data_IF_795797135617
#
_entry.id   IF_795797135617
#
_cell.length_a   1.000
_cell.length_b   1.000
_cell.length_c   1.000
_cell.angle_alpha   90.00
_cell.angle_beta   90.00
_cell.angle_gamma   90.00
#
_symmetry.space_group_name_H-M   'P 1'
#
loop_
_entity.id
_entity.type
_entity.pdbx_description
1 polymer ?
#
# COMPACT_ATOMS: atom_id res chain seq x y z
N UNK A 1 20.41 -16.84 -15.77
CA UNK A 1 20.15 -15.41 -15.53
C UNK A 1 19.09 -14.92 -14.93
N UNK A 2 19.13 -14.16 -14.38
CA UNK A 2 18.15 -13.59 -13.82
C UNK A 2 17.54 -12.50 -13.87
N UNK A 3 16.52 -12.15 -14.54
CA UNK A 3 16.58 -11.01 -14.95
C UNK A 3 15.72 -10.42 -13.96
N UNK A 4 16.39 -8.83 -13.77
CA UNK A 4 16.30 -8.13 -12.75
C UNK A 4 14.39 -8.07 -12.73
N UNK A 5 13.85 -7.89 -12.00
CA UNK A 5 12.14 -7.77 -11.79
C UNK A 5 12.40 -5.85 -12.18
N UNK A 6 10.61 -5.74 -12.98
CA UNK A 6 10.60 -4.56 -13.08
C UNK A 6 9.89 -4.36 -11.99
N UNK A 7 10.06 -3.66 -11.32
CA UNK A 7 9.71 -2.80 -9.86
C UNK A 7 8.33 -2.33 -10.38
N UNK A 8 6.87 -2.82 -10.38
CA UNK A 8 5.63 -2.53 -10.67
C UNK A 8 5.04 -2.38 -9.59
N UNK A 9 4.46 -1.04 -8.89
CA UNK A 9 3.97 -1.03 -7.91
C UNK A 9 2.64 -1.63 -7.42
N UNK A 10 2.12 -2.09 -6.47
CA UNK A 10 1.28 -2.90 -6.29
C UNK A 10 -0.22 -2.24 -5.89
N UNK A 11 -0.98 -2.04 -5.76
CA UNK A 11 -2.33 -0.69 -5.53
C UNK A 11 -2.86 -2.06 -4.45
N UNK A 12 -2.79 -1.30 -3.12
CA UNK A 12 -3.36 -1.36 -2.07
C UNK A 12 -4.46 -0.94 -1.54
N UNK A 13 -4.65 0.60 -1.59
CA UNK A 13 -5.65 0.98 -1.75
C UNK A 13 -6.22 1.91 -2.60
N UNK A 14 -7.49 2.00 -3.04
CA UNK A 14 -7.90 2.54 -4.42
C UNK A 14 -9.32 3.29 -3.94
N UNK A 15 -9.35 4.06 -4.07
CA UNK A 15 -10.33 5.56 -3.44
C UNK A 15 -11.05 4.82 -2.19
N UNK A 16 -10.53 4.99 -1.95
CA UNK A 16 -10.53 4.20 -0.07
C UNK A 16 -10.99 2.96 0.33
N UNK A 17 -10.98 2.29 -0.88
CA UNK A 17 -10.96 1.14 -0.79
C UNK A 17 -9.52 -0.22 -0.62
N UNK A 18 -10.01 -0.53 0.36
CA UNK A 18 -8.66 -1.76 0.78
C UNK A 18 -8.61 -3.13 -0.28
N UNK A 19 -7.70 -3.32 -1.22
CA UNK A 19 -7.34 -4.49 -1.69
C UNK A 19 -7.01 -5.55 -0.99
N UNK A 20 -7.58 -6.03 0.22
CA UNK A 20 -7.41 -7.12 0.60
C UNK A 20 -6.15 -8.32 0.13
N UNK A 21 -7.06 -8.92 -1.07
CA UNK A 21 -5.84 -10.20 -1.82
C UNK A 21 -4.72 -9.04 -2.10
N UNK A 22 -4.94 -7.99 -2.83
CA UNK A 22 -3.24 -7.91 -2.77
C UNK A 22 -2.30 -7.67 -1.51
N UNK A 23 -2.66 -7.37 -0.31
CA UNK A 23 -2.43 -7.17 0.49
C UNK A 23 -1.68 -8.28 1.06
N UNK A 24 -2.51 -9.49 1.05
CA UNK A 24 -2.47 -10.88 1.56
C UNK A 24 -1.57 -11.54 0.35
N UNK A 25 -1.70 -11.08 -0.81
CA UNK A 25 -0.31 -11.73 -1.66
C UNK A 25 1.22 -11.37 -1.44
N UNK A 26 1.13 -10.23 -0.76
CA UNK A 26 2.71 -9.85 -0.31
C UNK A 26 3.03 -9.63 0.98
N UNK A 27 1.99 -10.95 1.31
CA UNK A 27 2.76 -11.43 3.46
C UNK A 27 2.26 -10.76 4.14
N UNK A 28 1.30 -9.33 4.05
CA UNK A 28 1.05 -8.60 4.82
C UNK A 28 -0.59 -8.90 5.44
N UNK A 29 -0.96 -7.99 6.69
CA UNK A 29 -1.89 -7.96 6.73
C UNK A 29 -2.12 -6.81 7.35
N UNK A 30 -4.06 -6.30 8.16
CA UNK A 30 -4.14 -4.80 8.34
C UNK A 30 -3.39 -4.40 9.74
N UNK A 31 -2.54 -5.21 10.84
CA UNK A 31 -2.24 -4.73 11.23
C UNK A 31 -0.84 -4.18 10.91
N UNK A 32 0.18 -4.83 10.00
CA UNK A 32 1.00 -4.45 9.15
C UNK A 32 0.33 -2.54 8.15
N UNK A 33 -0.72 -2.97 7.69
CA UNK A 33 -1.43 -1.91 6.91
C UNK A 33 -1.24 -0.36 7.74
N UNK A 34 -2.41 -0.46 9.12
CA UNK A 34 -2.34 0.03 9.77
C UNK A 34 -1.15 0.73 10.17
N UNK A 35 -0.33 0.26 10.79
CA UNK A 35 0.95 0.87 10.81
C UNK A 35 1.61 1.51 10.28
N UNK A 36 1.74 0.76 8.59
CA UNK A 36 2.72 1.55 7.82
C UNK A 36 1.64 3.04 7.57
N UNK A 37 0.46 2.99 7.95
CA UNK A 37 -0.44 4.58 7.06
C UNK A 37 -0.09 5.26 8.62
N UNK A 38 -0.27 4.56 9.52
CA UNK A 38 -0.06 5.69 11.11
C UNK A 38 1.42 5.99 11.11
N UNK A 39 2.26 5.34 10.86
CA UNK A 39 4.14 6.26 10.56
C UNK A 39 3.44 7.52 9.67
N UNK A 40 2.74 7.82 8.45
CA UNK A 40 2.21 8.71 7.87
C UNK A 40 1.21 9.44 8.39
N UNK A 41 0.81 9.52 9.50
CA UNK A 41 0.20 10.17 10.16
C UNK A 41 -1.64 10.07 9.23
N UNK A 42 -1.54 8.86 9.07
CA UNK A 42 -3.23 8.59 8.39
C UNK A 42 -3.94 7.50 9.26
N UNK A 43 -5.05 7.67 9.54
CA UNK A 43 -5.60 7.02 10.67
C UNK A 43 -7.19 6.34 9.84
N UNK A 44 -7.44 7.11 8.35
CA UNK A 44 -8.36 6.21 8.29
C UNK A 44 -8.22 6.13 6.92
N UNK A 45 -8.97 4.85 6.24
CA UNK A 45 -8.90 4.22 5.08
C UNK A 45 -9.52 5.02 4.31
N UNK A 46 -10.68 5.71 4.50
CA UNK A 46 -11.33 6.40 3.50
C UNK A 46 -10.83 8.20 3.42
N UNK A 47 -9.60 8.30 3.63
CA UNK A 47 -8.71 9.32 3.48
C UNK A 47 -7.99 9.52 2.55
N UNK A 48 -7.71 8.37 1.90
CA UNK A 48 -7.12 7.42 1.06
C UNK A 48 -7.32 7.63 -0.23
N UNK A 49 -6.95 8.75 -1.26
CA UNK A 49 -7.28 8.39 -2.84
C UNK A 49 -6.73 6.94 -3.37
N UNK A 50 -5.19 6.46 -3.02
CA UNK A 50 -4.25 5.62 -4.07
C UNK A 50 -3.71 5.18 -2.63
N UNK A 51 -2.77 3.72 -2.52
CA UNK A 51 -1.98 3.76 -1.54
C UNK A 51 -1.15 2.73 -2.62
N UNK A 52 -0.19 2.56 -2.73
CA UNK A 52 1.01 1.81 -3.49
C UNK A 52 2.26 1.25 -2.95
N UNK A 53 2.22 -0.01 -3.01
CA UNK A 53 3.64 -0.69 -2.30
C UNK A 53 4.85 -0.79 -3.62
N UNK A 54 5.66 -0.68 -3.18
CA UNK A 54 6.86 -0.67 -4.09
C UNK A 54 8.10 -0.99 -3.18
N UNK A 55 8.32 -2.03 -3.83
CA UNK A 55 9.22 -3.35 -2.50
C UNK A 55 10.24 -2.24 -2.14
N UNK A 56 11.32 -1.63 -3.04
CA UNK A 56 12.17 -0.94 -2.27
C UNK A 56 12.15 0.07 -1.74
N UNK A 57 11.22 0.86 -1.77
CA UNK A 57 10.40 2.21 -2.11
C UNK A 57 9.63 2.06 -0.37
N UNK A 58 8.98 1.44 -0.05
CA UNK A 58 7.92 1.33 0.94
C UNK A 58 6.53 1.89 0.25
N UNK A 59 5.75 2.51 0.87
CA UNK A 59 4.21 2.25 0.79
C UNK A 59 3.97 3.94 0.22
N UNK A 60 3.33 4.26 -0.79
CA UNK A 60 3.33 5.54 -1.14
C UNK A 60 1.68 5.67 -1.02
N UNK A 61 1.29 7.02 -0.42
CA UNK A 61 0.19 7.17 -0.28
C UNK A 61 -0.30 8.44 -0.41
N UNK A 62 -1.33 8.53 -1.06
CA UNK A 62 -1.92 9.91 -1.83
C UNK A 62 -3.21 9.53 -1.30
N UNK A 63 -3.67 11.34 -0.02
CA UNK A 63 -4.95 11.18 0.25
C UNK A 63 -5.51 12.30 -1.03
N UNK A 64 -6.60 12.87 -0.45
CA UNK A 64 -7.76 13.32 -1.41
C UNK A 64 -7.42 14.85 -1.05
N UNK A 65 -6.75 15.03 -0.34
CA UNK A 65 -6.32 16.60 -0.08
C UNK A 65 -4.79 16.35 -0.56
#
# INVERSE_FOLDING_TARGET
>A
MSVKPVYVPVTLIRDSEVLWDEVKDLGFDEDWLRAQLSSQRISEYKAIFLAEWLEDDGLFVQTYQ
#
